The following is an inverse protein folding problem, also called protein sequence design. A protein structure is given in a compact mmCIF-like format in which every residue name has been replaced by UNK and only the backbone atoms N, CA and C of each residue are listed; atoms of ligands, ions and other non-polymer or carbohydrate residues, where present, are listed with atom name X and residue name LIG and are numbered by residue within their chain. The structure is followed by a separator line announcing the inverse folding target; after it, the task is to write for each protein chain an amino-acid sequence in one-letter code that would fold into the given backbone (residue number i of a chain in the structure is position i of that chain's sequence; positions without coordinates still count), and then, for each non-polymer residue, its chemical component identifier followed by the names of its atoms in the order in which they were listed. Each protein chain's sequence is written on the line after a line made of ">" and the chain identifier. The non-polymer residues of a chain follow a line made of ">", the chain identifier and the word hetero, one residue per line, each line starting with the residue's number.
data_IF_528241884881
#
_entry.id   IF_528241884881
#
_cell.length_a   1.000
_cell.length_b   1.000
_cell.length_c   1.000
_cell.angle_alpha   90.00
_cell.angle_beta   90.00
_cell.angle_gamma   90.00
#
_symmetry.space_group_name_H-M   'P 1'
#
loop_
_entity.id
_entity.type
_entity.pdbx_description
1 polymer ?
#
# COMPACT_ATOMS: atom_id res chain seq x y z
N UNK A 1 -15.18 -35.78 9.20
CA UNK A 1 -15.04 -35.41 10.50
C UNK A 1 -13.71 -34.71 10.79
N UNK A 2 -14.10 -33.54 11.12
CA UNK A 2 -12.55 -33.27 11.62
C UNK A 2 -12.42 -33.81 13.27
N UNK A 3 -11.46 -34.59 13.43
CA UNK A 3 -11.39 -34.79 14.97
C UNK A 3 -10.57 -33.55 15.60
N UNK A 4 -11.29 -32.81 16.47
CA UNK A 4 -10.93 -32.21 17.38
C UNK A 4 -10.01 -32.78 18.32
N UNK A 5 -8.78 -31.95 18.97
CA UNK A 5 -7.88 -32.37 19.61
C UNK A 5 -8.45 -32.75 21.14
N UNK A 6 -7.79 -33.20 22.17
CA UNK A 6 -8.07 -33.72 23.15
C UNK A 6 -8.33 -31.96 24.30
N UNK A 7 -9.23 -32.51 25.30
CA UNK A 7 -9.68 -31.22 25.66
C UNK A 7 -8.29 -30.58 26.50
N UNK A 8 -7.79 -31.62 27.19
CA UNK A 8 -6.01 -31.20 27.39
C UNK A 8 -5.34 -29.99 26.91
N UNK A 9 -4.84 -30.78 25.60
CA UNK A 9 -3.81 -30.36 24.56
C UNK A 9 -4.59 -28.86 24.50
N UNK A 10 -6.20 -28.70 24.37
CA UNK A 10 -6.82 -27.14 23.44
C UNK A 10 -6.31 -26.56 25.36
N UNK A 11 -6.55 -26.60 26.29
CA UNK A 11 -6.55 -25.92 27.59
C UNK A 11 -4.64 -25.30 27.38
N UNK A 12 -3.60 -26.82 27.30
CA UNK A 12 -1.97 -26.13 26.79
C UNK A 12 -1.97 -25.23 26.04
N UNK A 13 -2.62 -25.33 24.58
CA UNK A 13 -2.39 -24.27 23.56
C UNK A 13 -2.96 -22.83 23.96
N UNK A 14 -3.79 -22.84 24.73
CA UNK A 14 -4.57 -21.65 25.36
C UNK A 14 -3.79 -20.63 26.79
N UNK A 15 -2.97 -22.24 27.39
CA UNK A 15 -2.20 -21.85 28.60
C UNK A 15 -0.91 -20.92 27.61
N UNK A 16 -0.25 -21.33 26.96
CA UNK A 16 0.69 -21.01 25.51
C UNK A 16 1.01 -19.50 25.26
N UNK A 17 -0.44 -19.69 24.42
CA UNK A 17 -1.07 -18.60 23.97
C UNK A 17 -0.82 -17.01 25.04
N UNK A 18 -1.64 -17.07 26.36
CA UNK A 18 -1.63 -16.44 27.13
C UNK A 18 -0.38 -15.84 27.77
N UNK A 19 0.66 -17.21 27.70
CA UNK A 19 2.06 -16.25 28.03
C UNK A 19 2.90 -15.79 26.58
N UNK A 20 2.49 -15.47 25.76
CA UNK A 20 2.83 -14.52 24.57
C UNK A 20 3.74 -15.90 23.68
N UNK A 21 3.54 -17.02 23.75
CA UNK A 21 4.65 -18.18 23.12
C UNK A 21 4.17 -18.01 21.53
N UNK A 22 5.90 -18.23 21.07
CA UNK A 22 5.55 -18.18 19.74
C UNK A 22 5.07 -19.30 19.09
N UNK A 23 4.74 -19.60 17.79
CA UNK A 23 4.49 -20.77 17.22
C UNK A 23 4.92 -21.58 17.14
N UNK A 24 6.40 -21.45 17.21
CA UNK A 24 7.37 -22.55 16.75
C UNK A 24 7.57 -23.38 18.78
N UNK A 25 7.46 -22.21 19.26
CA UNK A 25 7.55 -22.57 20.64
C UNK A 25 6.34 -23.83 21.21
N UNK A 26 5.01 -23.53 20.52
CA UNK A 26 4.15 -24.10 21.03
C UNK A 26 3.94 -25.40 20.09
N UNK A 27 4.57 -25.39 19.22
CA UNK A 27 4.40 -26.85 18.04
C UNK A 27 5.60 -27.59 18.67
N UNK A 28 6.76 -27.12 19.01
CA UNK A 28 7.92 -27.90 19.69
C UNK A 28 7.29 -28.95 21.09
N UNK A 29 6.55 -27.86 22.03
CA UNK A 29 5.95 -28.42 23.10
C UNK A 29 5.22 -29.82 23.30
N UNK A 30 3.65 -29.54 21.83
CA UNK A 30 3.00 -30.00 21.62
C UNK A 30 3.24 -31.06 20.40
N UNK A 31 3.45 -32.38 20.65
CA UNK A 31 4.08 -33.56 19.58
C UNK A 31 2.52 -33.51 18.66
N UNK A 32 2.99 -33.26 17.44
CA UNK A 32 1.71 -33.61 16.54
C UNK A 32 0.84 -32.63 15.92
N UNK A 33 1.14 -31.46 16.93
CA UNK A 33 0.60 -30.13 16.54
C UNK A 33 0.81 -29.57 15.36
N UNK A 34 -0.21 -29.66 14.31
CA UNK A 34 -0.11 -28.78 12.87
C UNK A 34 -0.53 -27.50 12.93
N UNK A 35 0.30 -26.37 12.59
CA UNK A 35 0.47 -25.01 12.45
C UNK A 35 -1.20 -24.61 12.14
N UNK A 36 -1.74 -25.10 11.42
CA UNK A 36 -3.33 -25.15 10.78
C UNK A 36 -4.24 -24.93 12.09
N UNK A 37 -4.11 -26.28 12.95
CA UNK A 37 -4.74 -26.17 14.06
C UNK A 37 -4.72 -25.52 14.96
N UNK A 38 -3.32 -24.92 15.53
CA UNK A 38 -2.57 -23.88 16.41
C UNK A 38 -3.92 -22.45 15.67
N UNK A 39 -3.65 -22.26 14.63
CA UNK A 39 -3.96 -21.17 14.20
C UNK A 39 -5.23 -20.84 14.61
N UNK A 40 -6.36 -22.26 14.53
CA UNK A 40 -7.62 -22.31 14.83
C UNK A 40 -8.12 -22.03 15.50
N UNK A 41 -7.22 -22.56 17.04
CA UNK A 41 -7.73 -22.81 18.21
C UNK A 41 -7.22 -20.76 18.91
N UNK A 42 -6.19 -20.60 18.08
CA UNK A 42 -5.53 -19.32 18.46
C UNK A 42 -6.63 -18.41 18.32
N UNK A 43 -7.65 -18.62 17.17
CA UNK A 43 -8.38 -17.66 16.35
C UNK A 43 -9.74 -17.86 17.40
N UNK A 44 -10.08 -18.82 17.74
CA UNK A 44 -10.96 -18.90 18.61
C UNK A 44 -11.05 -19.08 20.10
N UNK A 45 -9.96 -18.78 20.40
CA UNK A 45 -9.65 -18.04 21.91
C UNK A 45 -9.07 -17.24 21.90
N UNK A 46 -9.16 -15.93 20.94
CA UNK A 46 -7.99 -15.34 20.86
C UNK A 46 -8.74 -14.11 19.55
N UNK A 47 -10.18 -14.68 19.22
CA UNK A 47 -10.84 -13.79 18.47
C UNK A 47 -10.23 -12.22 17.30
N UNK A 48 -9.71 -11.21 18.74
CA UNK A 48 -9.36 -9.98 18.45
C UNK A 48 -7.93 -9.59 18.58
N UNK A 49 -7.03 -10.44 18.38
CA UNK A 49 -5.98 -11.10 18.30
C UNK A 49 -5.54 -9.69 17.00
N UNK A 50 -4.37 -9.39 17.36
CA UNK A 50 -3.45 -8.57 16.20
C UNK A 50 -2.35 -9.46 15.71
N UNK A 51 -2.80 -9.58 14.21
CA UNK A 51 -2.09 -10.47 13.48
C UNK A 51 -1.07 -10.03 12.81
N UNK A 52 0.12 -10.01 12.70
CA UNK A 52 1.26 -9.47 11.99
C UNK A 52 1.19 -9.56 10.42
N UNK A 53 1.53 -8.46 10.52
CA UNK A 53 0.75 -7.81 8.72
C UNK A 53 1.46 -8.47 7.62
N UNK A 54 0.47 -9.06 7.01
CA UNK A 54 1.35 -10.10 5.68
C UNK A 54 1.58 -9.16 4.50
N UNK A 55 2.28 -10.17 3.96
CA UNK A 55 2.96 -9.98 2.85
C UNK A 55 4.46 -9.36 2.65
N UNK A 56 4.50 -8.60 1.49
CA UNK A 56 5.95 -8.66 0.91
C UNK A 56 6.32 -7.22 2.09
N UNK A 57 7.17 -6.76 2.74
CA UNK A 57 7.48 -5.01 3.36
C UNK A 57 7.87 -4.12 2.04
N UNK A 58 7.86 -2.87 2.55
CA UNK A 58 7.44 -1.79 1.85
C UNK A 58 9.58 -1.62 1.62
N UNK A 59 9.40 -1.09 0.53
CA UNK A 59 11.13 -1.29 0.34
C UNK A 59 11.22 0.47 1.11
N UNK A 60 10.78 1.66 1.06
CA UNK A 60 10.60 2.50 1.42
C UNK A 60 9.48 2.73 2.73
N UNK A 61 11.10 3.52 3.93
CA UNK A 61 10.59 3.21 5.01
C UNK A 61 8.86 4.37 5.15
N UNK A 62 7.89 4.56 6.22
CA UNK A 62 7.17 5.33 6.56
C UNK A 62 8.28 6.64 6.86
N UNK A 63 9.01 6.48 7.34
CA UNK A 63 9.88 8.16 7.77
C UNK A 63 10.39 8.69 6.29
N UNK A 64 10.67 7.73 4.95
CA UNK A 64 11.20 8.57 4.22
C UNK A 64 10.22 9.19 3.79
N UNK A 65 8.94 8.25 3.35
CA UNK A 65 7.31 8.48 2.71
C UNK A 65 6.88 9.83 3.24
N UNK A 66 7.45 10.21 4.87
CA UNK A 66 6.47 11.28 5.34
C UNK A 66 7.86 12.68 4.50
N UNK A 67 9.25 12.31 4.61
CA UNK A 67 10.13 13.40 4.37
C UNK A 67 9.43 13.66 2.68
N UNK A 68 9.36 12.82 1.94
CA UNK A 68 9.20 13.09 0.47
C UNK A 68 7.96 13.63 0.42
N UNK A 69 7.25 13.11 0.62
CA UNK A 69 5.51 13.96 0.90
C UNK A 69 5.74 15.38 0.81
N UNK A 70 6.60 15.84 2.55
CA UNK A 70 7.14 17.02 2.84
C UNK A 70 8.04 18.20 1.85
N UNK A 71 8.69 17.00 1.17
CA UNK A 71 9.53 17.93 0.04
C UNK A 71 8.83 18.01 -1.55
N UNK A 72 7.87 17.09 -1.68
CA UNK A 72 6.61 17.48 -2.64
C UNK A 72 5.39 18.72 -2.35
N UNK A 73 4.56 19.16 -1.19
CA UNK A 73 3.96 19.84 -0.85
C UNK A 73 5.06 20.92 -0.51
N UNK A 74 6.35 21.16 0.20
CA UNK A 74 6.94 22.32 -0.27
C UNK A 74 7.27 22.62 -1.69
N UNK A 75 7.44 21.74 -3.00
CA UNK A 75 8.13 21.98 -4.43
C UNK A 75 9.30 21.89 -4.61
N UNK A 76 9.90 21.40 -3.87
CA UNK A 76 11.52 20.37 -4.23
C UNK A 76 11.28 19.72 -5.43
N UNK A 77 10.64 18.78 -5.01
CA UNK A 77 10.37 17.49 -5.54
C UNK A 77 9.26 17.42 -6.33
N UNK A 78 9.35 18.19 -7.57
CA UNK A 78 7.63 18.72 -8.70
C UNK A 78 7.43 17.32 -9.56
N UNK A 79 8.05 16.72 -9.76
CA UNK A 79 8.45 15.39 -10.67
C UNK A 79 8.14 14.25 -10.41
N UNK A 80 7.02 12.96 -10.70
CA UNK A 80 7.64 11.59 -10.36
C UNK A 80 9.50 10.99 -10.66
N UNK A 81 9.78 11.97 -11.56
CA UNK A 81 11.27 11.47 -12.49
C UNK A 81 12.33 12.04 -10.96
N UNK A 82 11.94 13.22 -10.72
CA UNK A 82 12.78 13.95 -9.37
C UNK A 82 12.38 12.85 -8.27
N UNK A 83 11.69 12.27 -7.49
CA UNK A 83 11.27 11.78 -6.62
C UNK A 83 12.31 10.23 -6.98
N UNK A 84 11.95 9.90 -7.90
CA UNK A 84 13.04 8.60 -8.47
C UNK A 84 14.54 8.28 -8.27
N UNK A 85 14.71 9.37 -8.88
CA UNK A 85 16.23 10.54 -8.74
C UNK A 85 16.73 10.51 -7.24
N UNK A 86 16.27 11.33 -6.73
CA UNK A 86 16.50 11.10 -4.71
C UNK A 86 16.53 10.12 -4.43
N UNK A 87 15.58 9.17 -4.72
CA UNK A 87 15.02 7.80 -3.79
C UNK A 87 16.42 7.17 -4.61
N UNK A 88 17.32 6.72 -5.69
CA UNK A 88 18.23 6.03 -6.04
C UNK A 88 19.40 6.35 -5.91
N UNK A 89 20.15 7.83 -5.18
CA UNK A 89 20.70 8.84 -4.84
C UNK A 89 20.40 8.49 -3.28
N UNK A 90 19.39 8.34 -2.67
CA UNK A 90 19.81 7.95 -1.43
C UNK A 90 20.01 6.23 -0.92
N UNK A 91 19.90 5.61 -2.05
CA UNK A 91 20.27 4.19 -1.67
C UNK A 91 19.11 3.01 -2.12
N UNK A 92 18.59 3.83 -2.15
CA UNK A 92 16.78 3.11 -2.53
C UNK A 92 16.75 2.14 -4.03
N UNK A 93 17.18 0.93 -4.18
CA UNK A 93 16.60 -0.17 -5.20
C UNK A 93 15.27 0.11 -5.17
N UNK A 94 14.63 1.28 -6.02
CA UNK A 94 13.51 1.07 -6.98
C UNK A 94 13.47 1.43 -7.90
N UNK A 95 12.54 1.16 -9.21
CA UNK A 95 12.20 1.27 -9.94
C UNK A 95 10.69 2.23 -10.17
N UNK A 96 11.28 2.89 -11.77
CA UNK A 96 10.28 4.03 -11.37
C UNK A 96 8.75 3.93 -11.86
N UNK A 97 8.50 2.39 -12.02
CA UNK A 97 6.57 2.21 -11.76
C UNK A 97 6.81 1.90 -10.23
N UNK A 98 7.26 1.54 -9.70
CA UNK A 98 7.23 1.62 -8.43
C UNK A 98 7.43 2.96 -7.40
N UNK A 99 8.41 3.93 -8.06
CA UNK A 99 7.91 5.21 -7.59
C UNK A 99 6.30 5.97 -7.69
N UNK A 100 5.91 5.57 -8.53
CA UNK A 100 4.99 6.18 -9.66
C UNK A 100 3.41 5.50 -8.26
N UNK A 101 4.00 3.95 -7.92
CA UNK A 101 3.01 3.51 -6.96
C UNK A 101 3.19 3.84 -5.66
N UNK A 102 4.22 4.35 -4.91
CA UNK A 102 4.49 4.85 -3.89
C UNK A 102 3.60 6.28 -4.02
N UNK A 103 4.27 7.38 -4.67
CA UNK A 103 3.27 8.49 -4.72
C UNK A 103 1.85 8.42 -4.49
N UNK A 104 1.13 7.54 -5.35
CA UNK A 104 -0.28 6.49 -5.32
C UNK A 104 -0.82 6.45 -4.02
N UNK A 105 0.16 5.72 -3.16
CA UNK A 105 -0.19 5.18 -2.16
C UNK A 105 0.08 5.94 -1.03
N UNK A 106 0.46 7.89 -1.63
CA UNK A 106 0.75 8.77 -0.76
C UNK A 106 -0.24 9.84 -0.85
N UNK A 107 -1.48 9.49 -1.50
CA UNK A 107 -2.64 10.20 -2.42
C UNK A 107 -1.88 11.20 -3.42
N UNK A 108 -1.10 11.02 -3.84
CA UNK A 108 -0.38 11.94 -4.97
C UNK A 108 -0.94 11.69 -6.18
N UNK A 109 -1.44 12.50 -7.14
CA UNK A 109 -1.85 11.86 -8.92
C UNK A 109 -1.32 13.08 -9.31
N UNK A 110 -1.39 12.48 -10.59
CA UNK A 110 -0.79 12.97 -11.84
C UNK A 110 -1.43 13.88 -11.82
N UNK A 111 -0.71 15.84 -11.73
CA UNK A 111 -1.29 17.16 -12.50
C UNK A 111 -2.28 16.58 -14.18
N UNK A 112 -2.99 17.14 -14.23
CA UNK A 112 -4.04 17.20 -15.42
C UNK A 112 -3.79 18.17 -16.00
N UNK A 113 -2.77 18.48 -17.00
CA UNK A 113 -2.95 19.29 -17.97
C UNK A 113 -3.77 20.05 -18.49
N UNK A 114 -4.50 21.41 -17.88
CA UNK A 114 -5.42 22.26 -18.59
C UNK A 114 -5.56 22.18 -19.57
N UNK A 115 -6.25 21.63 -20.75
CA UNK A 115 -5.71 22.56 -22.38
C UNK A 115 -6.38 23.66 -21.96
N UNK A 116 -5.31 24.33 -22.40
CA UNK A 116 -6.02 25.86 -23.11
C UNK A 116 -6.52 25.78 -24.35
N UNK A 117 -7.54 25.87 -24.38
CA UNK A 117 -8.13 26.30 -26.11
C UNK A 117 -7.47 27.02 -27.09
N UNK A 118 -7.18 26.30 -27.99
CA UNK A 118 -6.17 26.97 -29.35
C UNK A 118 -6.45 28.17 -29.83
N UNK A 119 -7.94 28.37 -29.71
CA UNK A 119 -9.27 29.52 -30.38
C UNK A 119 -9.71 29.85 -28.94
N UNK A 120 -9.41 31.32 -29.04
CA UNK A 120 -10.24 31.96 -28.04
C UNK A 120 -11.42 32.19 -28.48
N UNK A 121 -12.53 32.70 -27.35
CA UNK A 121 -13.96 33.06 -27.89
C UNK A 121 -14.03 34.06 -29.83
N UNK A 122 -13.52 35.05 -29.53
CA UNK A 122 -13.70 36.15 -30.57
C UNK A 122 -13.26 35.06 -31.50
N UNK A 123 -11.77 34.36 -31.91
CA UNK A 123 -11.65 33.42 -32.89
C UNK A 123 -12.23 32.58 -33.03
N UNK A 124 -13.11 31.80 -31.96
CA UNK A 124 -14.56 31.25 -32.69
C UNK A 124 -15.50 31.93 -33.56
N UNK A 125 -15.93 33.05 -33.01
CA UNK A 125 -16.78 33.89 -33.45
C UNK A 125 -16.42 34.52 -34.92
N UNK A 126 -15.23 34.78 -35.22
CA UNK A 126 -14.96 35.24 -36.34
C UNK A 126 -14.75 34.08 -37.22
N UNK A 127 -14.64 32.71 -37.28
CA UNK A 127 -14.63 31.93 -37.87
C UNK A 127 -16.16 31.56 -38.14
N UNK A 128 -17.28 31.44 -37.12
CA UNK A 128 -18.08 31.15 -37.99
C UNK A 128 -19.00 32.00 -38.44
N UNK A 129 -18.99 33.48 -38.16
CA UNK A 129 -19.30 34.40 -39.39
C UNK A 129 -18.98 34.36 -40.39
N UNK A 130 -17.27 34.01 -41.13
CA UNK A 130 -16.81 34.26 -42.22
C UNK A 130 -17.83 32.44 -42.82
N UNK A 131 -17.66 31.26 -41.93
CA UNK A 131 -18.36 30.38 -42.15
C UNK A 131 -19.95 30.18 -42.63
N UNK A 132 -20.56 31.18 -41.82
CA UNK A 132 -21.86 31.34 -42.37
C UNK A 132 -21.87 32.44 -43.52
N UNK A 133 -20.90 33.54 -43.47
CA UNK A 133 -21.12 34.32 -45.07
C UNK A 133 -20.64 33.45 -46.30
N UNK A 134 -19.89 32.63 -46.13
CA UNK A 134 -19.07 31.61 -46.88
C UNK A 134 -20.27 30.69 -47.32
N UNK A 135 -21.43 30.47 -46.51
CA UNK A 135 -22.12 29.17 -47.25
C UNK A 135 -23.12 29.35 -48.59
N UNK A 136 -22.56 28.07 -49.30
CA UNK A 136 -23.80 27.71 -50.18
C UNK A 136 -24.46 27.67 -50.36
#
# INVERSE_FOLDING_TARGET
>A
MTNAISKSQQNEIRSLLSQNKSYSEIMERIPGLKKPTLSRYANKFYPNRVHAPSGRKSIVTTTTKSYIRRQIIKGDLKTAKAVYQYLNEVGYSIGYSATLKLLKSMNFQAKIKVKKPLLKKNHRERRLAWAIAHKD
#
